data_IF_578173889899
#
_entry.id   IF_578173889899
#
_cell.length_a   1.000
_cell.length_b   1.000
_cell.length_c   1.000
_cell.angle_alpha   90.00
_cell.angle_beta   90.00
_cell.angle_gamma   90.00
#
_symmetry.space_group_name_H-M   'P 1'
#
loop_
_entity.id
_entity.type
_entity.pdbx_description
1 polymer ?
#
# COMPACT_ATOMS: atom_id res chain seq x y z
N UNK A 1 64.91 55.64 28.76
CA UNK A 1 64.26 55.25 29.72
C UNK A 1 62.87 54.49 29.62
N UNK A 2 62.34 54.38 28.00
CA UNK A 2 62.24 52.53 28.80
C UNK A 2 60.92 52.15 29.53
N UNK A 3 59.64 52.36 29.23
CA UNK A 3 58.75 50.81 30.03
C UNK A 3 57.47 51.19 30.39
N UNK A 4 56.27 50.72 30.79
CA UNK A 4 55.33 49.95 30.39
C UNK A 4 54.00 51.17 30.60
N UNK A 5 53.15 50.87 29.66
CA UNK A 5 52.13 50.08 28.90
C UNK A 5 51.38 49.16 29.92
N UNK A 6 49.92 49.40 30.30
CA UNK A 6 49.14 48.62 30.79
C UNK A 6 47.46 50.12 29.91
N UNK A 7 46.95 49.43 29.25
CA UNK A 7 45.65 49.75 28.85
C UNK A 7 44.59 48.41 28.60
N UNK A 8 44.29 48.27 29.98
CA UNK A 8 42.96 47.73 30.34
C UNK A 8 41.47 47.82 29.51
N UNK A 9 41.92 46.67 28.49
CA UNK A 9 40.59 46.11 27.21
C UNK A 9 39.49 45.61 28.66
N UNK A 10 38.54 46.37 28.86
CA UNK A 10 37.54 45.93 29.23
C UNK A 10 36.68 45.57 27.92
N UNK A 11 36.49 43.87 27.22
CA UNK A 11 36.14 43.80 26.06
C UNK A 11 34.72 42.91 27.08
N UNK A 12 33.55 43.19 26.94
CA UNK A 12 32.50 43.07 27.09
C UNK A 12 31.90 41.83 26.73
N UNK A 13 32.19 40.64 26.52
CA UNK A 13 31.53 39.66 25.49
C UNK A 13 30.80 39.24 25.94
N UNK A 14 29.27 39.69 25.53
CA UNK A 14 27.76 39.34 25.88
C UNK A 14 28.02 38.22 25.17
N UNK A 15 27.94 36.88 25.91
CA UNK A 15 27.91 35.91 25.76
C UNK A 15 26.19 35.54 25.73
N UNK A 16 25.16 35.95 24.72
CA UNK A 16 23.92 35.75 24.48
C UNK A 16 23.93 33.92 25.00
N UNK A 17 24.16 33.34 25.91
CA UNK A 17 22.86 32.20 25.91
C UNK A 17 21.69 31.86 26.33
N UNK A 18 21.27 31.72 25.07
CA UNK A 18 20.22 31.27 24.35
C UNK A 18 20.08 29.70 25.95
N UNK A 19 19.41 30.01 26.75
CA UNK A 19 18.76 29.09 27.43
C UNK A 19 18.10 27.64 26.38
N UNK A 20 18.84 27.12 25.96
CA UNK A 20 18.80 25.80 25.28
C UNK A 20 17.72 25.30 26.34
N UNK A 21 16.49 24.91 26.39
CA UNK A 21 15.73 23.63 27.09
C UNK A 21 16.25 22.25 27.03
N UNK A 22 16.89 22.52 27.92
CA UNK A 22 17.98 21.26 28.28
C UNK A 22 16.88 20.16 29.05
N UNK A 23 15.57 19.62 28.21
CA UNK A 23 14.71 18.56 28.57
C UNK A 23 14.61 17.51 27.34
N UNK A 24 15.36 16.95 27.13
CA UNK A 24 15.36 16.05 26.15
C UNK A 24 16.39 14.90 26.44
N UNK A 25 16.25 14.24 28.01
CA UNK A 25 17.13 13.18 27.91
C UNK A 25 17.04 11.77 27.75
N UNK A 26 16.21 11.88 27.07
CA UNK A 26 15.25 10.32 26.81
C UNK A 26 15.61 9.69 25.65
N UNK A 27 16.60 10.10 24.64
CA UNK A 27 17.05 9.89 23.12
C UNK A 27 18.13 8.56 23.57
N UNK A 28 17.97 7.72 22.86
CA UNK A 28 19.25 6.75 22.56
C UNK A 28 19.31 6.90 20.66
N UNK A 29 20.76 7.11 20.68
CA UNK A 29 21.08 7.31 18.94
C UNK A 29 21.31 6.10 18.63
N UNK A 30 20.87 5.25 17.17
CA UNK A 30 21.27 4.01 16.67
C UNK A 30 21.58 4.16 15.15
N UNK A 31 22.16 4.25 14.73
CA UNK A 31 22.82 4.10 12.83
C UNK A 31 21.94 5.46 12.81
N UNK A 32 22.53 6.58 13.56
CA UNK A 32 21.95 7.81 13.32
C UNK A 32 20.86 8.14 13.38
N UNK A 33 19.67 7.61 13.61
CA UNK A 33 18.55 7.59 13.81
C UNK A 33 18.37 7.83 15.57
N UNK A 34 17.56 8.86 16.22
CA UNK A 34 17.21 8.91 17.51
C UNK A 34 15.80 8.72 17.78
N UNK A 35 15.36 7.48 18.87
CA UNK A 35 14.64 7.04 19.37
C UNK A 35 14.02 7.19 20.66
N UNK A 36 13.25 7.27 21.11
CA UNK A 36 12.36 7.52 22.30
C UNK A 36 12.91 6.19 23.44
N UNK A 37 13.96 6.38 24.36
CA UNK A 37 13.71 4.99 24.93
C UNK A 37 13.30 5.01 25.93
N UNK A 38 11.82 5.59 26.44
CA UNK A 38 10.58 5.75 27.39
C UNK A 38 9.64 5.12 26.70
N UNK A 39 9.77 4.86 25.30
CA UNK A 39 8.38 4.26 24.49
C UNK A 39 9.11 2.64 24.10
N UNK A 40 8.16 2.15 23.68
CA UNK A 40 8.49 0.46 22.93
C UNK A 40 9.49 0.92 22.17
N UNK A 41 10.58 0.39 22.61
CA UNK A 41 11.55 0.11 21.56
C UNK A 41 12.61 -1.18 21.94
N UNK A 42 12.67 -1.56 21.26
CA UNK A 42 13.69 -3.39 20.82
C UNK A 42 14.59 -3.45 19.99
N UNK A 43 15.55 -4.69 20.85
CA UNK A 43 17.10 -4.94 19.61
C UNK A 43 17.08 -5.92 19.44
N UNK A 44 17.27 -6.33 18.31
CA UNK A 44 17.05 -7.89 17.86
C UNK A 44 18.75 -8.46 18.44
N UNK A 45 18.71 -9.94 18.80
CA UNK A 45 20.08 -9.86 19.25
C UNK A 45 21.14 -9.59 18.87
N UNK A 46 21.41 -9.18 17.86
CA UNK A 46 22.42 -9.01 16.63
C UNK A 46 22.97 -7.47 17.55
N UNK A 47 22.07 -6.65 17.83
CA UNK A 47 22.07 -5.12 18.79
C UNK A 47 21.57 -4.29 17.33
N UNK A 48 20.32 -4.95 16.29
CA UNK A 48 20.38 -3.91 15.44
C UNK A 48 18.48 -3.79 15.92
N UNK A 49 18.03 -2.25 15.44
CA UNK A 49 16.76 -2.11 16.03
C UNK A 49 15.64 -3.19 15.09
N UNK A 50 14.70 -3.50 16.22
CA UNK A 50 13.96 -4.04 15.85
C UNK A 50 12.70 -3.58 15.41
N UNK A 51 12.11 -2.38 16.60
CA UNK A 51 11.12 -1.23 16.74
C UNK A 51 11.31 -0.12 17.35
N UNK A 52 10.63 1.00 17.49
CA UNK A 52 11.11 2.19 17.93
C UNK A 52 10.19 3.36 17.69
N UNK A 53 9.93 4.17 18.44
CA UNK A 53 9.16 5.73 17.97
C UNK A 53 10.53 6.28 17.42
N UNK A 54 10.46 7.19 16.56
CA UNK A 54 11.50 8.04 16.34
C UNK A 54 11.37 9.45 17.09
N UNK A 55 12.12 10.19 17.67
CA UNK A 55 11.97 11.56 18.26
C UNK A 55 12.12 12.38 17.55
N UNK A 56 13.12 12.32 16.16
CA UNK A 56 13.58 13.46 15.11
C UNK A 56 13.06 13.16 14.09
N UNK A 57 13.08 13.96 13.17
CA UNK A 57 13.07 13.56 11.37
C UNK A 57 14.68 12.29 11.35
N UNK A 58 13.52 11.61 10.38
CA UNK A 58 15.31 10.81 9.82
C UNK A 58 15.10 10.13 8.57
N UNK A 59 15.54 9.60 8.25
CA UNK A 59 15.94 9.31 6.71
C UNK A 59 16.27 8.12 6.45
N UNK A 60 15.19 7.39 6.42
CA UNK A 60 15.19 5.87 6.35
C UNK A 60 14.92 5.45 4.48
N UNK A 61 15.73 4.55 4.39
CA UNK A 61 15.75 4.32 2.81
C UNK A 61 15.27 5.45 1.71
N UNK A 62 15.87 6.23 1.79
CA UNK A 62 15.48 7.34 1.12
C UNK A 62 13.98 8.53 1.33
N UNK A 63 13.52 7.40 2.16
CA UNK A 63 12.03 8.25 3.08
C UNK A 63 12.70 8.95 4.11
N UNK A 64 12.31 10.24 4.12
CA UNK A 64 11.90 11.21 5.47
C UNK A 64 10.75 10.93 6.47
N UNK A 65 10.61 10.13 7.71
CA UNK A 65 10.47 10.41 8.92
C UNK A 65 10.06 11.38 9.47
N UNK A 66 9.06 11.75 10.09
CA UNK A 66 9.38 12.90 10.44
C UNK A 66 8.84 12.33 12.12
N UNK A 67 9.53 12.89 13.34
CA UNK A 67 9.46 12.45 14.44
C UNK A 67 7.86 12.01 15.05
N UNK A 68 8.00 11.16 15.89
CA UNK A 68 6.62 10.34 16.08
C UNK A 68 5.98 9.26 15.37
N UNK A 69 7.04 9.02 14.69
CA UNK A 69 6.60 8.04 13.46
C UNK A 69 6.98 6.55 14.19
N UNK A 70 6.40 6.09 14.61
CA UNK A 70 6.60 4.26 15.04
C UNK A 70 7.25 3.46 13.55
N UNK A 71 8.28 2.67 14.20
CA UNK A 71 8.87 1.78 12.89
C UNK A 71 9.50 0.28 13.62
N UNK A 72 9.35 -0.46 12.32
CA UNK A 72 9.47 -1.59 12.62
C UNK A 72 10.31 -1.90 11.35
N UNK A 73 11.81 -2.57 12.00
CA UNK A 73 12.69 -3.31 10.79
C UNK A 73 12.27 -5.14 10.99
N UNK A 74 12.85 -5.41 9.57
CA UNK A 74 13.30 -7.00 9.42
C UNK A 74 14.72 -7.19 10.38
N UNK A 75 15.15 -8.08 10.61
CA UNK A 75 16.41 -8.60 11.10
C UNK A 75 17.45 -7.96 10.12
N UNK A 76 17.22 -8.34 9.54
CA UNK A 76 18.19 -7.29 8.01
C UNK A 76 18.47 -5.76 8.11
N UNK A 77 17.66 -5.12 8.73
CA UNK A 77 17.11 -4.00 8.91
C UNK A 77 16.66 -3.20 7.88
N UNK A 78 16.05 -3.85 6.68
CA UNK A 78 15.22 -3.56 5.94
C UNK A 78 13.93 -2.99 6.78
N UNK A 79 13.34 -1.56 6.42
CA UNK A 79 11.62 -1.49 7.36
C UNK A 79 10.22 -2.12 7.15
N UNK A 80 10.00 -3.06 7.90
CA UNK A 80 8.96 -3.92 7.43
C UNK A 80 7.61 -3.16 7.94
N UNK A 81 7.62 -2.21 8.87
CA UNK A 81 6.25 -1.34 9.06
C UNK A 81 6.46 -0.01 9.83
N UNK A 82 5.40 1.05 9.05
CA UNK A 82 5.73 1.77 9.36
C UNK A 82 4.22 2.98 10.15
N UNK A 83 3.95 3.38 11.06
CA UNK A 83 3.03 4.40 11.51
C UNK A 83 3.23 5.80 10.94
N UNK A 84 3.08 6.21 10.11
CA UNK A 84 3.00 7.88 10.18
C UNK A 84 2.85 8.94 11.05
N UNK A 85 3.49 9.66 11.48
CA UNK A 85 3.00 10.33 12.18
C UNK A 85 2.66 11.82 11.55
N UNK A 86 3.26 12.18 10.38
CA UNK A 86 2.98 13.94 9.76
C UNK A 86 2.80 12.93 8.63
N UNK A 87 2.39 14.10 7.41
CA UNK A 87 2.43 13.79 5.84
C UNK A 87 3.45 13.34 5.69
N UNK A 88 3.98 12.02 4.88
CA UNK A 88 5.18 11.92 4.52
C UNK A 88 4.93 11.51 3.19
N UNK A 89 5.73 11.76 1.62
CA UNK A 89 5.72 11.14 0.69
C UNK A 89 6.62 9.95 0.71
N UNK A 90 5.97 8.78 0.07
CA UNK A 90 6.90 7.51 -0.45
C UNK A 90 6.46 6.87 -1.47
N UNK A 91 7.57 6.66 -2.17
CA UNK A 91 7.36 7.02 -4.01
C UNK A 91 6.40 7.47 -4.69
N UNK A 92 6.47 8.54 -4.44
CA UNK A 92 5.33 9.32 -5.03
C UNK A 92 3.68 9.84 -4.81
N UNK A 93 3.94 8.69 -3.74
CA UNK A 93 2.74 8.69 -3.03
C UNK A 93 2.72 9.20 -1.42
N UNK A 94 1.17 10.34 -1.39
CA UNK A 94 1.53 10.99 -0.08
C UNK A 94 0.62 10.18 1.02
N UNK A 95 0.91 10.13 2.29
CA UNK A 95 0.58 9.05 3.07
C UNK A 95 -0.13 10.33 4.24
N UNK A 96 -1.00 10.00 4.86
CA UNK A 96 -1.60 10.82 5.75
C UNK A 96 -1.40 10.54 7.26
N UNK A 97 -1.08 11.40 8.38
CA UNK A 97 -0.78 11.18 8.88
C UNK A 97 -1.95 9.76 10.11
N UNK A 98 -1.44 8.67 10.60
CA UNK A 98 -2.17 7.49 11.11
C UNK A 98 -2.20 6.00 10.14
N UNK A 99 -1.43 6.80 8.84
CA UNK A 99 -1.42 5.97 7.52
C UNK A 99 -0.19 4.63 8.37
N UNK A 100 -0.82 3.41 8.15
CA UNK A 100 -0.36 2.34 8.70
C UNK A 100 0.37 1.72 7.16
N UNK A 101 1.75 1.54 7.24
CA UNK A 101 2.47 0.97 6.10
C UNK A 101 2.92 -0.41 6.20
N UNK A 102 2.97 -1.21 5.42
CA UNK A 102 3.82 -2.78 5.36
C UNK A 102 4.65 -2.31 4.24
N UNK A 103 5.61 -2.94 4.74
CA UNK A 103 6.82 -3.05 3.06
C UNK A 103 7.31 -4.57 2.72
N UNK A 104 7.44 -4.42 1.30
CA UNK A 104 8.00 -6.03 1.41
C UNK A 104 9.85 -5.85 1.97
N UNK A 105 9.70 -7.62 2.74
CA UNK A 105 10.27 -8.02 3.24
C UNK A 105 11.74 -8.79 2.22
N UNK A 106 12.72 -9.66 2.64
CA UNK A 106 13.48 -10.71 2.31
C UNK A 106 13.04 -11.82 1.82
N UNK A 107 12.04 -12.38 2.32
CA UNK A 107 11.68 -13.70 2.15
C UNK A 107 10.39 -13.40 1.34
N UNK A 108 9.82 -12.47 0.40
CA UNK A 108 8.99 -12.98 -0.76
C UNK A 108 9.73 -13.90 -2.08
N UNK A 109 9.40 -15.20 -1.85
CA UNK A 109 10.33 -16.25 -2.46
C UNK A 109 10.16 -16.30 -4.26
N UNK A 110 9.96 -14.95 -4.87
CA UNK A 110 9.92 -14.67 -6.28
C UNK A 110 9.71 -13.00 -6.09
N UNK A 111 10.86 -11.97 -6.33
CA UNK A 111 11.16 -11.30 -7.16
C UNK A 111 12.02 -10.56 -6.61
N UNK A 112 13.05 -10.05 -7.28
CA UNK A 112 14.48 -9.26 -7.38
C UNK A 112 14.25 -8.38 -6.56
N UNK A 113 15.50 -8.55 -5.37
CA UNK A 113 15.82 -7.63 -4.48
C UNK A 113 16.22 -6.23 -5.02
N UNK A 114 15.26 -5.18 -4.66
CA UNK A 114 15.73 -3.88 -5.20
C UNK A 114 16.80 -3.31 -4.38
N UNK A 115 17.95 -3.76 -4.42
CA UNK A 115 18.97 -3.20 -2.81
C UNK A 115 18.74 -1.91 -2.13
N UNK A 116 17.96 -1.01 -3.25
CA UNK A 116 18.02 0.49 -1.88
C UNK A 116 16.39 1.74 -2.43
N UNK A 117 15.36 0.19 -2.56
CA UNK A 117 14.43 0.94 -2.98
C UNK A 117 13.44 0.11 -1.76
N UNK A 118 12.41 1.42 -1.30
CA UNK A 118 11.45 0.95 -0.09
C UNK A 118 10.38 0.53 -1.19
N UNK A 119 10.16 -0.59 -1.48
CA UNK A 119 8.24 -1.16 -1.81
C UNK A 119 7.54 -1.56 -0.64
N UNK A 120 6.51 -0.32 -1.19
CA UNK A 120 4.92 -0.60 -0.28
C UNK A 120 4.67 -1.91 -0.30
N UNK A 121 4.08 -2.47 0.38
CA UNK A 121 3.37 -3.80 -0.18
C UNK A 121 1.58 -3.87 0.57
N UNK A 122 1.57 -3.09 0.85
CA UNK A 122 -0.26 -2.73 1.37
C UNK A 122 -0.24 -1.48 2.33
N UNK A 123 -0.78 -1.20 2.03
CA UNK A 123 -1.36 0.41 2.76
C UNK A 123 -2.72 0.31 4.00
N UNK A 124 -2.63 0.09 5.53
CA UNK A 124 -4.07 0.66 5.93
C UNK A 124 -4.38 2.15 5.90
N UNK A 125 -5.30 2.56 5.90
CA UNK A 125 -5.97 3.97 5.99
C UNK A 125 -7.21 3.98 6.73
N UNK A 126 -7.41 5.22 7.69
CA UNK A 126 -8.96 5.28 8.15
C UNK A 126 -9.06 6.43 6.84
N UNK A 127 -8.60 7.19 6.01
CA UNK A 127 -9.17 8.00 5.23
C UNK A 127 -9.17 7.75 3.48
N UNK A 128 -9.76 7.49 2.66
CA UNK A 128 -9.98 7.83 1.40
C UNK A 128 -8.54 8.60 0.36
N UNK A 129 -8.17 8.00 0.00
CA UNK A 129 -6.91 8.43 -0.50
C UNK A 129 -6.60 8.46 -2.35
N UNK A 130 -5.71 9.39 -2.85
CA UNK A 130 -6.08 9.75 -4.22
C UNK A 130 -4.71 9.19 -4.99
N UNK A 131 -4.62 8.31 -5.24
CA UNK A 131 -3.38 7.36 -5.72
C UNK A 131 -2.91 7.81 -7.35
N UNK A 132 -2.40 8.53 -7.69
CA UNK A 132 -1.90 8.95 -9.34
C UNK A 132 -3.60 9.50 -9.88
N UNK A 133 -4.27 10.14 -9.40
CA UNK A 133 -5.76 10.24 -9.69
C UNK A 133 -6.88 9.41 -9.53
N UNK A 134 -6.19 7.99 -8.41
CA UNK A 134 -7.49 7.14 -7.98
C UNK A 134 -7.92 7.16 -7.05
N UNK A 135 -9.06 7.30 -6.82
CA UNK A 135 -9.90 7.41 -5.48
C UNK A 135 -9.87 6.16 -4.82
N UNK A 136 -8.84 5.64 -3.90
CA UNK A 136 -8.75 4.21 -3.47
C UNK A 136 -9.43 4.43 -1.74
N UNK A 137 -10.08 3.10 -1.54
CA UNK A 137 -10.95 3.50 -0.37
C UNK A 137 -10.12 3.44 0.97
N UNK A 138 -10.82 3.84 1.81
CA UNK A 138 -9.91 3.35 3.39
C UNK A 138 -9.91 1.78 3.67
N UNK A 139 -9.44 1.38 4.11
CA UNK A 139 -9.55 0.20 4.48
C UNK A 139 -10.59 -0.02 5.93
N UNK A 140 -11.23 -1.08 6.09
CA UNK A 140 -12.57 -0.71 6.73
C UNK A 140 -12.19 -2.18 7.94
N UNK A 141 -12.17 -1.68 8.79
CA UNK A 141 -12.39 -3.23 9.88
C UNK A 141 -13.70 -3.83 9.94
N UNK A 142 -13.38 -5.21 9.60
CA UNK A 142 -14.44 -6.61 9.97
C UNK A 142 -13.88 -7.06 10.87
N UNK A 143 -14.60 -7.08 12.19
CA UNK A 143 -14.10 -7.67 13.24
C UNK A 143 -12.37 -7.70 13.42
N UNK A 144 -11.67 -8.59 13.46
CA UNK A 144 -10.13 -8.34 13.32
C UNK A 144 -9.47 -8.44 11.94
N UNK A 145 -10.04 -8.43 11.13
CA UNK A 145 -9.61 -8.20 9.60
C UNK A 145 -9.64 -7.10 9.06
N UNK A 146 -8.84 -6.38 8.05
CA UNK A 146 -8.89 -5.09 7.57
C UNK A 146 -9.02 -6.06 5.86
N UNK A 147 -10.50 -5.78 5.46
CA UNK A 147 -11.08 -6.34 4.31
C UNK A 147 -10.42 -5.46 2.76
N UNK A 148 -10.39 -3.80 2.82
CA UNK A 148 -9.90 -3.34 2.10
C UNK A 148 -8.60 -2.65 1.97
N UNK A 149 -7.61 -3.40 1.68
CA UNK A 149 -6.42 -2.76 1.73
C UNK A 149 -5.71 -1.82 0.32
N UNK A 150 -5.02 -1.07 0.33
CA UNK A 150 -4.70 -0.62 -0.77
C UNK A 150 -2.90 -1.29 -1.26
N UNK A 151 -2.97 -1.76 -2.74
CA UNK A 151 -2.11 -2.75 -2.45
C UNK A 151 -0.95 -2.55 -3.82
N UNK A 152 0.10 -2.66 -3.41
CA UNK A 152 1.31 -1.85 -4.54
C UNK A 152 2.31 -3.08 -5.25
N UNK A 153 2.63 -3.33 -6.17
CA UNK A 153 3.66 -4.05 -6.67
C UNK A 153 5.09 -3.42 -6.58
N UNK A 154 5.91 -4.42 -6.43
CA UNK A 154 7.34 -4.12 -5.94
C UNK A 154 7.60 -2.98 -6.55
N UNK A 155 7.80 -2.57 -7.81
CA UNK A 155 8.00 -1.58 -8.84
C UNK A 155 7.50 -0.13 -7.77
N UNK A 156 6.75 -0.08 -6.88
CA UNK A 156 6.09 0.93 -6.23
C UNK A 156 4.40 1.49 -6.72
N UNK A 157 4.05 0.95 -7.74
CA UNK A 157 2.96 1.27 -8.42
C UNK A 157 1.84 0.56 -7.97
N UNK A 158 0.78 1.29 -7.87
CA UNK A 158 -1.00 0.62 -7.44
C UNK A 158 -1.08 -0.54 -8.33
N UNK A 159 -1.24 -1.98 -7.76
CA UNK A 159 -1.48 -2.92 -7.73
C UNK A 159 -3.04 -3.10 -8.03
N UNK A 160 -3.57 -2.85 -6.82
CA UNK A 160 -4.96 -2.75 -6.61
C UNK A 160 -5.54 -2.44 -5.29
N UNK A 161 -6.74 -1.48 -5.56
CA UNK A 161 -7.30 -0.99 -4.17
C UNK A 161 -8.92 -1.05 -4.38
N UNK A 162 -9.84 -0.78 -3.27
CA UNK A 162 -11.22 -0.58 -3.68
C UNK A 162 -11.73 0.89 -3.69
N UNK A 163 -12.24 0.89 -4.94
CA UNK A 163 -12.56 2.34 -5.66
C UNK A 163 -13.79 3.44 -4.37
N UNK A 164 -13.45 4.26 -3.81
CA UNK A 164 -14.27 5.10 -2.95
C UNK A 164 -15.63 5.83 -3.20
N UNK A 165 -15.42 6.20 -4.67
CA UNK A 165 -16.46 6.20 -5.66
C UNK A 165 -16.41 6.07 -7.24
N UNK A 166 -17.42 5.90 -7.72
CA UNK A 166 -17.69 5.70 -9.22
C UNK A 166 -16.13 6.36 -9.97
N UNK A 167 -15.31 5.46 -10.67
CA UNK A 167 -14.57 6.16 -11.60
C UNK A 167 -14.97 5.25 -13.16
N UNK A 168 -14.20 6.37 -14.37
CA UNK A 168 -14.21 6.66 -15.81
C UNK A 168 -12.66 6.53 -15.94
N UNK A 169 -12.72 5.30 -16.30
CA UNK A 169 -11.16 5.28 -17.12
C UNK A 169 -10.86 5.45 -18.20
N UNK A 170 -10.07 6.21 -19.14
CA UNK A 170 -10.44 6.18 -20.25
C UNK A 170 -9.00 5.61 -21.03
N UNK A 171 -8.30 5.20 -20.29
CA UNK A 171 -7.46 4.58 -20.43
C UNK A 171 -7.85 3.15 -21.54
N UNK A 172 -9.13 2.38 -20.98
CA UNK A 172 -9.56 1.57 -21.69
C UNK A 172 -11.29 1.70 -21.91
N UNK A 173 -11.46 2.61 -22.86
CA UNK A 173 -12.79 3.16 -23.61
C UNK A 173 -13.49 3.60 -22.76
N UNK A 174 -12.91 4.51 -21.82
CA UNK A 174 -13.81 5.30 -21.06
C UNK A 174 -15.07 4.17 -20.41
N UNK A 175 -14.19 3.53 -19.70
CA UNK A 175 -15.52 2.28 -19.00
C UNK A 175 -15.48 2.85 -17.47
N UNK A 176 -16.82 2.77 -16.86
CA UNK A 176 -17.28 3.05 -15.73
C UNK A 176 -17.25 1.90 -14.53
N UNK A 177 -16.90 2.12 -13.90
CA UNK A 177 -16.32 0.80 -12.61
C UNK A 177 -16.68 1.36 -11.15
N UNK A 178 -17.11 0.21 -10.48
CA UNK A 178 -18.20 0.63 -9.61
C UNK A 178 -17.33 0.80 -8.12
N UNK A 179 -17.87 2.31 -7.41
CA UNK A 179 -17.41 2.37 -5.74
C UNK A 179 -17.95 0.94 -5.11
N UNK A 180 -16.84 0.76 -4.40
CA UNK A 180 -16.75 -0.07 -2.93
C UNK A 180 -16.05 -1.32 -3.54
N UNK A 181 -15.54 -1.45 -4.85
CA UNK A 181 -15.08 -3.03 -5.56
C UNK A 181 -13.62 -2.96 -5.87
N UNK A 182 -12.95 -3.60 -6.09
CA UNK A 182 -12.07 -3.80 -6.61
C UNK A 182 -11.72 -3.38 -7.63
N UNK A 183 -10.37 -2.88 -8.48
CA UNK A 183 -9.87 -2.16 -9.17
C UNK A 183 -8.58 -2.87 -9.01
N UNK A 184 -8.16 -3.67 -10.48
CA UNK A 184 -6.77 -4.26 -10.47
C UNK A 184 -6.12 -3.61 -11.35
N UNK A 185 -4.96 -3.24 -11.67
CA UNK A 185 -4.09 -2.68 -13.13
C UNK A 185 -3.03 -3.64 -13.01
N UNK A 186 -2.03 -3.16 -14.36
CA UNK A 186 -0.92 -3.89 -14.91
C UNK A 186 0.03 -3.36 -14.22
N UNK A 187 1.26 -3.82 -13.52
CA UNK A 187 2.75 -3.11 -13.11
C UNK A 187 3.26 -2.48 -14.30
N UNK A 188 2.53 -2.80 -15.46
CA UNK A 188 3.75 -2.21 -16.91
C UNK A 188 2.76 -0.98 -17.46
N UNK A 189 2.00 -0.24 -16.58
CA UNK A 189 1.19 1.13 -16.84
C UNK A 189 -0.02 1.27 -15.73
N UNK A 190 0.78 2.36 -15.32
CA UNK A 190 0.14 3.37 -14.34
C UNK A 190 -1.79 3.23 -14.46
N UNK A 191 -2.09 3.00 -15.62
CA UNK A 191 -3.25 3.56 -15.58
C UNK A 191 -4.40 2.41 -16.92
N UNK A 192 -3.38 1.03 -16.95
CA UNK A 192 -4.49 0.32 -17.01
C UNK A 192 -4.84 -0.85 -16.50
N UNK A 193 -6.07 -0.56 -16.43
CA UNK A 193 -6.79 -1.83 -15.53
C UNK A 193 -6.77 -3.13 -16.08
N UNK A 194 -6.52 -3.72 -15.18
CA UNK A 194 -6.09 -5.18 -15.27
C UNK A 194 -8.02 -5.71 -15.33
N UNK A 195 -8.49 -5.43 -14.21
CA UNK A 195 -9.51 -6.24 -13.54
C UNK A 195 -10.58 -5.25 -13.18
N UNK A 196 -12.01 -5.45 -12.95
CA UNK A 196 -12.69 -4.30 -12.32
C UNK A 196 -14.17 -5.05 -12.15
N UNK A 197 -15.00 -4.38 -11.10
CA UNK A 197 -16.55 -4.22 -11.36
C UNK A 197 -16.94 -3.12 -12.06
N UNK A 198 -17.72 -3.51 -12.90
CA UNK A 198 -18.91 -2.19 -13.75
C UNK A 198 -19.43 -1.70 -12.78
N UNK A 199 -20.00 0.07 -13.13
CA UNK A 199 -20.82 0.56 -12.48
C UNK A 199 -22.49 -0.15 -13.12
N UNK A 200 -21.92 -0.53 -14.00
CA UNK A 200 -23.36 -0.54 -14.89
C UNK A 200 -23.28 -1.71 -16.28
N UNK A 201 -24.27 -2.07 -16.98
CA UNK A 201 -24.08 -2.42 -18.19
C UNK A 201 -23.61 -1.71 -19.09
N UNK A 202 -22.26 -2.16 -19.93
CA UNK A 202 -21.36 -1.57 -20.69
C UNK A 202 -21.37 -2.03 -21.62
N UNK A 203 -21.30 -1.32 -22.82
CA UNK A 203 -20.92 -1.62 -24.49
C UNK A 203 -19.34 -1.87 -24.29
N UNK A 204 -18.53 -2.82 -24.27
CA UNK A 204 -17.30 -2.75 -24.49
C UNK A 204 -16.76 -3.78 -25.64
N UNK A 205 -16.33 -3.07 -26.60
CA UNK A 205 -15.69 -3.84 -27.44
C UNK A 205 -17.15 -4.49 -28.68
N UNK A 206 -17.89 -4.06 -28.66
CA UNK A 206 -19.36 -4.59 -29.01
C UNK A 206 -19.85 -5.45 -28.21
N UNK A 207 -19.43 -6.05 -26.83
CA UNK A 207 -20.32 -6.57 -26.07
C UNK A 207 -20.49 -6.20 -25.07
N UNK A 208 -21.74 -6.18 -24.89
CA UNK A 208 -22.70 -5.86 -23.14
C UNK A 208 -22.31 -6.67 -22.10
N UNK A 209 -21.27 -6.03 -21.51
CA UNK A 209 -21.19 -6.33 -20.22
C UNK A 209 -21.89 -6.09 -19.08
N UNK A 210 -22.33 -6.99 -17.68
CA UNK A 210 -22.78 -7.04 -17.22
C UNK A 210 -21.92 -6.48 -15.78
N UNK A 211 -22.21 -5.11 -15.00
CA UNK A 211 -21.43 -5.35 -13.85
C UNK A 211 -22.09 -5.40 -12.54
N UNK A 212 -23.01 -6.00 -12.49
CA UNK A 212 -23.86 -6.50 -11.36
C UNK A 212 -23.16 -7.59 -10.62
N UNK A 213 -22.91 -7.02 -9.23
CA UNK A 213 -22.30 -7.88 -8.32
C UNK A 213 -22.36 -9.49 -8.17
N UNK A 214 -22.60 -9.81 -8.48
CA UNK A 214 -23.33 -11.77 -8.65
C UNK A 214 -22.27 -11.77 -6.82
N UNK A 215 -22.79 -11.77 -6.15
CA UNK A 215 -22.00 -12.10 -4.75
C UNK A 215 -21.53 -13.25 -4.36
N UNK A 216 -20.43 -12.96 -3.84
CA UNK A 216 -19.63 -12.07 -2.85
C UNK A 216 -19.25 -11.10 -3.36
N UNK A 217 -19.50 -9.43 -2.60
CA UNK A 217 -18.95 -8.33 -3.33
C UNK A 217 -17.34 -7.97 -3.39
N UNK A 218 -16.49 -9.17 -3.86
CA UNK A 218 -15.23 -9.23 -4.48
C UNK A 218 -15.12 -9.73 -5.55
N UNK A 219 -15.94 -10.29 -6.24
CA UNK A 219 -15.79 -10.33 -7.46
C UNK A 219 -15.60 -9.75 -8.55
N UNK A 220 -14.64 -9.61 -9.39
CA UNK A 220 -14.28 -8.81 -10.52
C UNK A 220 -15.15 -9.07 -11.88
N UNK A 221 -16.17 -7.80 -12.47
CA UNK A 221 -16.35 -8.37 -13.76
C UNK A 221 -16.34 -8.47 -14.73
N UNK A 222 -15.15 -7.80 -15.17
CA UNK A 222 -14.49 -8.06 -16.13
C UNK A 222 -12.65 -7.98 -15.87
N UNK A 223 -12.26 -8.37 -16.82
CA UNK A 223 -10.91 -8.70 -17.09
C UNK A 223 -10.70 -8.39 -18.43
N UNK A 224 -9.26 -7.77 -18.64
CA UNK A 224 -8.60 -7.70 -19.48
C UNK A 224 -7.21 -7.66 -20.09
N UNK A 225 -6.80 -7.72 -21.20
CA UNK A 225 -5.79 -8.19 -21.27
C UNK A 225 -4.35 -7.15 -21.35
N UNK A 226 -3.29 -7.32 -21.03
CA UNK A 226 -2.40 -5.96 -21.26
C UNK A 226 -2.45 -5.20 -21.96
N UNK A 227 -2.57 -5.02 -23.49
CA UNK A 227 -3.29 -4.39 -24.61
C UNK A 227 -4.56 -3.34 -24.50
N UNK A 228 -5.20 -3.94 -23.82
CA UNK A 228 -6.86 -3.23 -23.55
C UNK A 228 -7.56 -4.37 -24.49
N UNK A 229 -6.94 -5.15 -24.89
CA UNK A 229 -8.50 -6.22 -25.00
C UNK A 229 -9.12 -6.67 -24.13
N UNK A 230 -10.50 -6.78 -24.23
CA UNK A 230 -11.52 -7.44 -23.24
C UNK A 230 -11.10 -9.02 -23.48
N UNK A 231 -10.79 -9.48 -22.13
CA UNK A 231 -9.96 -10.82 -22.04
C UNK A 231 -11.28 -11.55 -21.36
N UNK A 232 -12.44 -11.00 -20.32
CA UNK A 232 -13.47 -11.61 -20.66
C UNK A 232 -14.18 -10.86 -19.53
N UNK A 233 -15.54 -11.44 -19.54
CA UNK A 233 -16.70 -10.58 -18.67
C UNK A 233 -18.10 -11.28 -18.88
N UNK A 234 -18.69 -11.03 -17.89
CA UNK A 234 -20.39 -11.20 -17.85
C UNK A 234 -20.88 -10.63 -19.07
N UNK A 235 -22.04 -11.62 -19.59
CA UNK A 235 -22.69 -10.83 -20.30
C UNK A 235 -24.36 -10.26 -20.00
N UNK A 236 -24.42 -9.24 -20.24
CA UNK A 236 -25.90 -8.67 -19.50
C UNK A 236 -27.20 -8.69 -20.92
N UNK A 237 -26.75 -9.46 -21.74
CA UNK A 237 -28.10 -10.19 -22.42
C UNK A 237 -27.86 -10.88 -23.51
N UNK A 238 -28.60 -11.62 -24.01
CA UNK A 238 -28.19 -12.94 -25.08
C UNK A 238 -27.74 -12.07 -26.29
N UNK A 239 -26.75 -12.81 -26.87
CA UNK A 239 -26.00 -11.97 -27.67
C UNK A 239 -25.45 -13.13 -28.58
N UNK A 240 -24.87 -12.81 -29.90
CA UNK A 240 -24.80 -14.05 -30.47
C UNK A 240 -23.25 -13.55 -31.28
N UNK A 241 -22.17 -14.58 -30.76
CA UNK A 241 -20.66 -14.27 -31.29
C UNK A 241 -20.46 -16.06 -32.59
N UNK A 242 -19.70 -15.00 -33.48
CA UNK A 242 -19.81 -16.23 -34.58
C UNK A 242 -20.70 -16.91 -35.03
N UNK A 243 -21.48 -16.43 -35.02
CA UNK A 243 -22.88 -17.24 -35.27
C UNK A 243 -23.17 -18.45 -34.08
N UNK A 244 -23.46 -18.08 -32.95
CA UNK A 244 -23.14 -19.00 -32.14
C UNK A 244 -24.31 -17.97 -30.86
N UNK A 245 -25.28 -18.88 -30.29
CA UNK A 245 -26.04 -17.98 -29.20
C UNK A 245 -25.50 -18.37 -27.81
N UNK A 246 -25.01 -17.15 -27.03
CA UNK A 246 -24.88 -17.39 -26.09
C UNK A 246 -26.07 -16.28 -24.97
N UNK A 247 -26.26 -17.28 -23.73
CA UNK A 247 -27.37 -16.90 -22.70
C UNK A 247 -26.50 -15.84 -21.86
N UNK A 248 -27.52 -14.46 -21.43
CA UNK A 248 -27.40 -13.60 -20.37
C UNK A 248 -27.05 -14.52 -19.55
N UNK A 249 -26.07 -13.52 -18.22
CA UNK A 249 -25.29 -14.16 -17.26
C UNK A 249 -23.80 -15.41 -17.25
N UNK A 250 -23.57 -15.98 -18.63
CA UNK A 250 -22.70 -16.79 -18.95
C UNK A 250 -21.26 -15.90 -18.77
N UNK A 251 -19.94 -16.04 -18.94
CA UNK A 251 -18.72 -15.58 -19.06
C UNK A 251 -18.39 -16.02 -20.17
N UNK A 252 -17.76 -14.75 -21.12
CA UNK A 252 -17.36 -14.79 -22.21
C UNK A 252 -15.85 -14.44 -22.05
N UNK A 253 -15.28 -15.46 -22.77
CA UNK A 253 -13.64 -15.44 -23.02
C UNK A 253 -13.48 -14.86 -24.24
N UNK A 254 -11.97 -14.29 -24.62
CA UNK A 254 -12.02 -13.61 -25.61
C UNK A 254 -10.26 -13.92 -25.93
N UNK A 255 -9.22 -14.12 -26.88
CA UNK A 255 -8.15 -14.05 -26.70
C UNK A 255 -7.16 -12.09 -27.02
N UNK A 256 -6.14 -12.11 -26.94
CA UNK A 256 -5.74 -10.90 -27.07
C UNK A 256 -5.67 -10.36 -28.44
N UNK A 257 -6.23 -10.99 -29.76
CA UNK A 257 -7.13 -10.18 -30.90
C UNK A 257 -9.04 -9.90 -30.82
N UNK A 258 -9.17 -10.44 -29.45
CA UNK A 258 -10.63 -10.42 -29.01
C UNK A 258 -11.45 -11.48 -29.78
N UNK A 259 -11.10 -12.10 -30.25
CA UNK A 259 -11.34 -13.94 -30.70
C UNK A 259 -12.13 -14.29 -29.86
N UNK A 260 -13.40 -14.75 -29.79
CA UNK A 260 -13.77 -15.50 -28.64
C UNK A 260 -13.52 -17.24 -28.76
N UNK A 261 -12.72 -17.74 -27.39
CA UNK A 261 -12.23 -18.68 -26.95
C UNK A 261 -13.54 -19.52 -26.29
N UNK A 262 -14.05 -19.16 -25.36
CA UNK A 262 -14.98 -20.35 -24.73
C UNK A 262 -15.79 -19.30 -23.94
N UNK A 263 -16.63 -20.24 -23.34
CA UNK A 263 -18.13 -19.87 -22.48
C UNK A 263 -17.84 -20.44 -21.41
N UNK A 264 -18.09 -19.57 -19.82
CA UNK A 264 -18.23 -20.52 -18.61
C UNK A 264 -19.27 -20.27 -18.24
N UNK A 265 -20.35 -20.88 -17.61
CA UNK A 265 -21.85 -21.29 -17.11
C UNK A 265 -21.74 -20.65 -15.80
N UNK A 266 -20.93 -20.60 -15.14
CA UNK A 266 -20.68 -19.76 -13.56
C UNK A 266 -19.45 -19.56 -13.34
N UNK A 267 -19.62 -18.59 -12.00
CA UNK A 267 -18.18 -18.12 -11.56
C UNK A 267 -17.31 -19.21 -11.41
N UNK A 268 -17.71 -20.12 -11.05
CA UNK A 268 -16.64 -21.30 -10.11
C UNK A 268 -16.46 -21.91 -11.30
N UNK A 269 -16.92 -22.49 -12.37
CA UNK A 269 -16.34 -22.73 -13.73
C UNK A 269 -15.30 -22.04 -14.15
N UNK A 270 -15.56 -20.97 -14.21
CA UNK A 270 -14.30 -20.14 -14.47
C UNK A 270 -13.11 -20.04 -13.46
N UNK A 271 -13.36 -20.03 -12.31
CA UNK A 271 -12.21 -19.93 -11.16
C UNK A 271 -11.46 -21.13 -11.36
N UNK A 272 -12.02 -22.21 -11.33
CA UNK A 272 -12.12 -23.84 -11.29
C UNK A 272 -10.90 -24.05 -12.66
N UNK A 273 -11.01 -23.38 -13.33
CA UNK A 273 -9.80 -23.51 -14.85
C UNK A 273 -8.61 -22.43 -14.43
N UNK A 274 -9.22 -21.51 -14.29
CA UNK A 274 -8.19 -19.97 -14.41
C UNK A 274 -7.37 -20.06 -12.93
N UNK A 275 -7.77 -20.43 -11.86
CA UNK A 275 -7.39 -20.11 -10.70
C UNK A 275 -5.72 -20.77 -10.87
N UNK A 276 -5.01 -19.79 -10.46
CA UNK A 276 -3.05 -20.27 -10.30
C UNK A 276 -3.53 -21.59 -9.15
N UNK A 277 -2.81 -22.42 -9.24
CA UNK A 277 -3.12 -24.11 -7.96
C UNK A 277 -3.26 -23.18 -6.59
N UNK A 278 -4.22 -23.58 -5.61
CA UNK A 278 -4.24 -22.32 -4.33
C UNK A 278 -3.07 -22.32 -3.36
N UNK A 279 -2.05 -22.21 -4.19
CA UNK A 279 -0.21 -21.61 -3.50
C UNK A 279 -0.56 -20.23 -3.76
N UNK A 280 -1.20 -19.71 -4.17
CA UNK A 280 -1.61 -18.29 -4.40
C UNK A 280 -2.25 -17.21 -3.24
N UNK A 281 -3.10 -18.30 -2.45
CA UNK A 281 -4.20 -18.02 -1.17
C UNK A 281 -2.85 -18.67 0.05
N UNK A 282 -1.62 -18.40 -0.24
CA UNK A 282 -0.62 -18.97 0.94
C UNK A 282 -0.87 -17.82 1.99
N UNK A 283 -1.40 -18.31 2.79
CA UNK A 283 -0.56 -18.31 4.14
C UNK A 283 -0.41 -16.50 4.51
N UNK A 284 -1.38 -15.24 3.98
CA UNK A 284 -1.28 -14.09 4.81
C UNK A 284 -1.52 -15.09 6.36
N UNK A 285 -1.35 -15.62 7.14
CA UNK A 285 -0.91 -15.63 8.76
C UNK A 285 -0.96 -14.31 8.79
N UNK A 286 -2.07 -13.66 9.48
CA UNK A 286 -1.75 -11.98 10.09
C UNK A 286 -0.63 -12.63 11.58
N UNK A 287 0.46 -12.55 11.50
CA UNK A 287 1.35 -12.16 12.21
C UNK A 287 0.83 -11.21 12.81
N UNK A 288 -0.29 -11.10 13.58
CA UNK A 288 -0.80 -10.06 14.87
C UNK A 288 0.35 -9.65 15.48
N UNK A 289 1.15 -8.34 15.31
CA UNK A 289 2.37 -7.61 16.29
C UNK A 289 0.57 -6.95 17.03
N UNK A 290 0.52 -8.04 18.37
CA UNK A 290 -0.38 -7.47 19.04
C UNK A 290 0.93 -6.79 20.08
N UNK A 291 0.81 -5.44 19.33
CA UNK A 291 1.62 -4.21 20.28
C UNK A 291 -0.03 -3.70 21.22
N UNK A 292 0.50 -4.61 22.46
CA UNK A 292 -0.30 -4.20 23.75
C UNK A 292 0.32 -3.15 24.27
N UNK A 293 -0.43 -1.58 24.41
CA UNK A 293 -0.51 -0.30 24.76
C UNK A 293 -0.44 -0.11 26.33
N UNK A 294 -0.39 -1.58 26.83
CA UNK A 294 -0.20 -1.19 28.83
C UNK A 294 0.85 -1.45 29.00
N UNK A 295 1.60 -0.58 29.68
CA UNK A 295 2.69 -1.01 30.75
C UNK A 295 2.73 -1.85 31.40
N UNK A 296 2.99 -2.62 31.50
CA UNK A 296 3.38 -3.76 32.69
C UNK A 296 4.07 -3.30 34.21
N UNK A 297 3.83 -2.76 34.48
CA UNK A 297 4.54 -2.47 36.32
C UNK A 297 5.13 -3.41 36.75
N UNK A 298 6.62 -3.85 36.14
CA UNK A 298 6.90 -4.81 36.82
C UNK A 298 7.69 -4.18 37.72
N UNK A 299 7.28 -4.50 39.58
CA UNK A 299 7.80 -4.64 40.49
C UNK A 299 8.91 -5.41 40.37
N UNK A 300 9.82 -4.66 40.59
CA UNK A 300 11.41 -6.07 41.29
C UNK A 300 11.15 -5.69 42.59
N UNK A 301 11.33 -7.23 42.90
CA UNK A 301 11.61 -7.67 44.12
C UNK A 301 12.87 -8.08 44.56
#
# INVERSE_FOLDING_TARGET
MKTNLLILCALVFSFHFAAESSTRINEIQIDGIYYDKDFDFALFPNGKVQYGLITREAIIQNTVFHQHTFIVFYLSSLLKYSEISASTLINGVLFTPGSQIQYYGENVSDITIYKNKLAIQYVLSYSDYLISDIPCRAAEKYGNMYINGIYFYESGRLESCYLSRDVIFAGNQNIFFAKDYWLRFYDTHLRKVRAGTLAGIQNIQGIYCDGRPTLPKNYLSIQFHPEGALQWCFIAQDTTIEGKSYKKGQILEFDVQGKFVRVHNSIWDFYSINSPPQSFFKNVTHGQILISSKPSSLLCL
#
